data_IF_142028031190
#
_entry.id   IF_142028031190
#
_cell.length_a   1.000
_cell.length_b   1.000
_cell.length_c   1.000
_cell.angle_alpha   90.00
_cell.angle_beta   90.00
_cell.angle_gamma   90.00
#
_symmetry.space_group_name_H-M   'P 1'
#
loop_
_entity.id
_entity.type
_entity.pdbx_description
1 polymer ?
#
# COMPACT_ATOMS: atom_id res chain seq x y z
N UNK A 1 -18.94 -2.99 2.34
CA UNK A 1 -18.43 -1.32 2.20
C UNK A 1 -17.69 -0.78 3.44
N UNK A 2 -16.24 -0.44 3.30
CA UNK A 2 -15.77 0.13 4.21
C UNK A 2 -15.53 1.36 4.24
N UNK A 3 -16.22 2.16 5.57
CA UNK A 3 -16.06 3.56 5.88
C UNK A 3 -14.92 4.38 5.23
N UNK A 4 -15.08 5.14 4.19
CA UNK A 4 -14.51 6.42 4.31
C UNK A 4 -13.02 6.54 5.18
N UNK A 5 -11.87 6.28 4.86
CA UNK A 5 -10.80 6.30 5.71
C UNK A 5 -10.53 7.56 5.77
N UNK A 6 -10.46 8.71 6.80
CA UNK A 6 -9.72 9.99 6.95
C UNK A 6 -8.55 10.33 6.98
N UNK A 7 -7.69 11.31 6.21
CA UNK A 7 -6.35 11.66 6.13
C UNK A 7 -6.48 12.42 7.91
N UNK A 8 -5.27 11.37 8.42
CA UNK A 8 -4.49 11.18 9.72
C UNK A 8 -4.77 10.06 10.57
N UNK A 9 -6.12 9.07 9.60
CA UNK A 9 -5.93 7.97 10.69
C UNK A 9 -5.09 6.78 10.15
N UNK A 10 -4.10 6.48 11.13
CA UNK A 10 -3.69 5.41 11.02
C UNK A 10 -4.27 4.02 10.26
N UNK A 11 -3.77 3.83 9.06
CA UNK A 11 -3.92 2.45 8.21
C UNK A 11 -2.99 1.65 8.33
N UNK A 12 -3.28 0.52 8.64
CA UNK A 12 -2.33 -0.84 8.08
C UNK A 12 -2.81 -1.66 6.81
N UNK A 13 -1.61 -1.06 5.83
CA UNK A 13 -1.65 -1.62 4.83
C UNK A 13 -1.21 -2.94 4.94
N UNK A 14 -0.35 -3.42 5.63
CA UNK A 14 0.11 -4.77 5.71
C UNK A 14 1.38 -5.42 6.80
N UNK A 15 1.44 -6.58 6.63
CA UNK A 15 2.32 -6.77 8.27
C UNK A 15 3.59 -8.05 7.74
N UNK A 16 4.78 -8.03 8.32
CA UNK A 16 5.42 -8.91 7.82
C UNK A 16 5.45 -10.15 8.56
N UNK A 17 5.53 -11.09 7.95
CA UNK A 17 5.24 -12.56 8.63
C UNK A 17 6.34 -13.00 9.10
N UNK A 18 5.84 -12.92 10.08
CA UNK A 18 7.08 -13.67 11.23
C UNK A 18 7.17 -15.41 11.19
N UNK A 19 6.31 -15.81 10.81
CA UNK A 19 5.62 -17.11 10.84
C UNK A 19 6.25 -18.24 9.81
N UNK A 20 6.20 -17.66 8.83
CA UNK A 20 6.39 -18.51 7.29
C UNK A 20 7.60 -17.87 6.57
N UNK A 21 8.26 -18.48 6.40
CA UNK A 21 10.03 -17.52 5.64
C UNK A 21 9.59 -17.55 4.14
N UNK A 22 8.41 -18.40 3.67
CA UNK A 22 8.14 -18.77 2.37
C UNK A 22 7.34 -17.27 1.79
N UNK A 23 6.37 -16.74 2.78
CA UNK A 23 5.10 -15.58 2.98
C UNK A 23 5.82 -15.04 3.36
N UNK A 24 6.86 -14.01 3.18
CA UNK A 24 7.88 -12.82 4.24
C UNK A 24 6.56 -11.96 5.01
N UNK A 25 5.58 -11.41 3.71
CA UNK A 25 4.98 -10.38 3.24
C UNK A 25 3.13 -10.92 3.50
N UNK A 26 2.21 -10.29 4.48
CA UNK A 26 1.15 -10.11 3.96
C UNK A 26 0.18 -8.67 3.86
N UNK A 27 -0.26 -8.28 2.85
CA UNK A 27 -1.42 -7.48 2.75
C UNK A 27 -2.70 -7.63 3.63
N UNK A 28 -3.27 -6.57 4.24
CA UNK A 28 -4.31 -6.05 5.06
C UNK A 28 -5.55 -5.90 4.48
N UNK A 29 -6.60 -6.68 4.71
CA UNK A 29 -7.53 -6.25 4.34
C UNK A 29 -8.22 -4.48 3.84
N UNK A 30 -6.95 -3.92 4.48
CA UNK A 30 -7.43 -2.72 4.04
C UNK A 30 -6.38 -1.71 3.27
N UNK A 31 -5.31 -2.65 2.53
CA UNK A 31 -4.78 -2.31 1.38
C UNK A 31 -5.51 -1.92 0.24
N UNK A 32 -4.94 -0.86 -0.40
CA UNK A 32 -6.25 -0.56 -1.42
C UNK A 32 -5.65 -2.00 -2.57
N UNK A 33 -6.65 -1.90 -3.78
CA UNK A 33 -6.51 -3.14 -4.84
C UNK A 33 -5.73 -2.27 -6.03
N UNK A 34 -4.67 -3.43 -6.21
CA UNK A 34 -3.41 -2.58 -7.00
C UNK A 34 -2.23 -2.70 -6.31
N UNK A 35 -2.16 -2.58 -5.18
CA UNK A 35 -0.86 -2.43 -4.23
C UNK A 35 -0.51 -4.16 -4.41
N UNK A 36 0.61 -4.16 -5.19
CA UNK A 36 0.87 -5.36 -5.38
C UNK A 36 2.73 -5.36 -4.56
N UNK A 37 3.09 -4.14 -4.81
CA UNK A 37 4.65 -4.07 -4.09
C UNK A 37 4.79 -3.22 -3.07
N UNK A 38 5.51 -3.81 -1.88
CA UNK A 38 6.28 -2.86 -0.93
C UNK A 38 6.82 -1.66 -0.82
N UNK A 39 7.75 -1.63 -1.85
CA UNK A 39 8.57 -0.60 -2.09
C UNK A 39 7.72 0.66 -2.57
N UNK A 40 6.85 0.22 -3.76
CA UNK A 40 5.44 1.21 -4.16
C UNK A 40 4.79 1.39 -2.67
N UNK A 41 4.51 1.27 -2.04
CA UNK A 41 3.89 1.40 -1.03
C UNK A 41 4.72 2.48 -0.13
N UNK A 42 5.88 1.90 0.29
CA UNK A 42 6.92 3.19 0.87
C UNK A 42 7.16 4.38 -0.06
N UNK A 43 7.19 4.39 -1.61
CA UNK A 43 7.28 5.12 -2.15
C UNK A 43 5.89 5.89 -2.27
N UNK A 44 4.87 5.76 -2.14
CA UNK A 44 3.47 6.48 -1.93
C UNK A 44 3.65 7.14 -0.43
N UNK A 45 4.02 6.90 0.64
CA UNK A 45 4.37 7.25 1.92
C UNK A 45 3.94 6.66 2.81
N UNK A 46 3.51 5.14 2.57
CA UNK A 46 3.57 4.05 3.65
C UNK A 46 5.31 4.00 4.47
N UNK A 47 4.65 3.72 5.54
CA UNK A 47 6.04 3.64 6.84
C UNK A 47 5.80 2.58 7.51
N UNK A 48 6.80 1.68 8.08
CA UNK A 48 7.03 0.87 8.72
C UNK A 48 7.18 1.23 10.43
N UNK A 49 6.08 0.64 10.88
CA UNK A 49 6.18 0.85 12.43
C UNK A 49 5.93 -0.81 12.88
N UNK A 50 7.28 -1.09 13.58
CA UNK A 50 7.54 -2.52 13.60
C UNK A 50 7.35 -3.51 12.83
N UNK A 51 6.79 -4.26 12.71
CA UNK A 51 6.37 -5.26 10.99
C UNK A 51 5.11 -4.65 10.60
N UNK A 52 4.22 -3.69 11.36
CA UNK A 52 3.35 -3.02 10.14
C UNK A 52 3.73 -1.86 9.67
N UNK A 53 3.20 -2.36 8.23
CA UNK A 53 3.22 -1.27 6.89
C UNK A 53 2.11 -0.19 7.45
N UNK A 54 2.25 1.32 7.46
CA UNK A 54 1.13 1.84 7.52
C UNK A 54 1.11 3.15 6.78
N UNK A 55 -0.16 3.56 6.82
CA UNK A 55 -0.58 5.26 6.32
C UNK A 55 -0.70 5.99 7.01
N UNK A 56 -0.82 7.45 7.03
CA UNK A 56 -1.78 7.89 7.87
C UNK A 56 -2.62 9.00 6.68
N UNK A 57 -2.34 8.83 5.63
CA UNK A 57 -2.97 9.79 4.55
C UNK A 57 -3.56 8.73 3.18
N UNK A 58 -4.53 7.62 3.84
CA UNK A 58 -5.10 6.94 2.70
C UNK A 58 -6.08 7.31 1.72
N UNK A 59 -6.37 8.72 1.76
CA UNK A 59 -6.96 9.30 0.24
C UNK A 59 -5.85 9.44 -0.84
N UNK A 60 -5.10 10.59 0.09
CA UNK A 60 -3.17 11.11 -1.11
C UNK A 60 -2.92 9.25 -1.78
N UNK A 61 -2.66 8.39 -0.44
CA UNK A 61 -2.24 7.26 -0.71
C UNK A 61 -2.76 6.17 -2.32
N UNK A 62 -4.38 6.21 -1.99
CA UNK A 62 -4.71 6.05 -2.81
C UNK A 62 -5.22 6.65 -4.73
N UNK A 63 -4.91 7.99 -4.29
CA UNK A 63 -5.08 8.77 -5.62
C UNK A 63 -3.35 8.81 -6.85
N UNK A 64 -2.26 8.45 -5.29
CA UNK A 64 -1.14 8.17 -5.90
C UNK A 64 -0.74 7.08 -6.44
N UNK A 65 -1.50 5.80 -5.95
CA UNK A 65 -1.14 4.65 -6.62
C UNK A 65 -2.10 4.41 -7.51
N UNK A 66 -3.19 4.91 -7.73
CA UNK A 66 -3.84 5.24 -9.37
C UNK A 66 -3.13 5.66 -10.25
N UNK A 67 -2.47 6.73 -10.21
CA UNK A 67 -1.65 7.83 -10.93
C UNK A 67 -0.34 7.00 -11.33
N UNK A 68 0.04 6.01 -10.41
CA UNK A 68 1.38 5.17 -10.51
C UNK A 68 0.99 3.90 -11.05
N UNK A 69 0.07 3.20 -11.12
CA UNK A 69 -0.47 1.95 -12.28
C UNK A 69 -0.81 2.38 -13.40
N UNK A 70 -1.02 3.80 -13.60
CA UNK A 70 -1.44 4.10 -15.13
C UNK A 70 -0.60 4.66 -15.69
N UNK A 71 1.00 5.18 -14.97
CA UNK A 71 1.96 5.45 -15.30
C UNK A 71 3.04 4.36 -15.64
N UNK A 72 3.28 3.43 -14.91
CA UNK A 72 3.88 2.03 -15.26
C UNK A 72 3.14 1.41 -16.33
N UNK A 73 1.49 1.40 -16.00
CA UNK A 73 0.93 1.08 -17.53
C UNK A 73 1.07 1.72 -19.12
N UNK A 74 1.89 2.98 -18.93
CA UNK A 74 2.09 3.39 -20.15
C UNK A 74 3.20 2.35 -20.94
N UNK A 75 2.67 1.21 -21.88
CA UNK A 75 3.27 0.74 -22.73
C UNK A 75 4.56 1.68 -23.15
N UNK A 76 5.53 1.45 -23.34
CA UNK A 76 6.38 2.15 -24.23
C UNK A 76 6.11 2.16 -25.96
N UNK A 77 5.43 2.73 -26.40
CA UNK A 77 4.40 3.33 -27.70
C UNK A 77 5.81 3.79 -28.29
N UNK A 78 6.80 2.45 -28.90
CA UNK A 78 8.00 2.49 -30.12
C UNK A 78 6.79 2.57 -31.16
#
# INVERSE_FOLDING_TARGET
MTAPKAAGERVVLGRRNKVSTMVPFRWSEEAPLGLNEVEWAEELGAKWEGDELVTYDYPTFVDLLEYYEKNEYQPDND
#
